data_IF_883678869994
#
_entry.id   IF_883678869994
#
_cell.length_a   1.000
_cell.length_b   1.000
_cell.length_c   1.000
_cell.angle_alpha   90.00
_cell.angle_beta   90.00
_cell.angle_gamma   90.00
#
_symmetry.space_group_name_H-M   'P 1'
#
loop_
_entity.id
_entity.type
_entity.pdbx_description
1 polymer ?
#
# COMPACT_ATOMS: atom_id res chain seq x y z
N UNK A 1 0.21 24.08 -10.47
CA UNK A 1 0.52 23.07 -9.56
C UNK A 1 0.17 22.09 -9.56
N UNK A 2 -0.96 21.80 -9.88
CA UNK A 2 -1.18 20.36 -10.79
C UNK A 2 -0.44 19.53 -11.79
N UNK A 3 -0.34 20.48 -13.05
CA UNK A 3 0.59 19.94 -14.03
C UNK A 3 1.98 19.54 -13.61
N UNK A 4 2.74 20.64 -12.25
CA UNK A 4 4.01 20.30 -12.18
C UNK A 4 4.22 18.93 -11.54
N UNK A 5 3.25 18.90 -10.42
CA UNK A 5 3.33 17.26 -9.67
C UNK A 5 3.13 16.36 -10.89
N UNK A 6 2.31 16.49 -11.90
CA UNK A 6 2.20 15.30 -12.55
C UNK A 6 3.52 15.38 -13.53
N UNK A 7 4.04 16.05 -13.79
CA UNK A 7 4.82 15.86 -14.64
C UNK A 7 6.29 15.28 -14.18
N UNK A 8 6.65 15.79 -12.58
CA UNK A 8 7.10 14.87 -11.72
C UNK A 8 7.41 14.07 -11.14
N UNK A 9 6.10 13.39 -10.52
CA UNK A 9 5.36 11.69 -11.04
C UNK A 9 5.83 11.13 -11.68
N UNK A 10 5.34 11.77 -13.53
CA UNK A 10 5.90 10.80 -14.33
C UNK A 10 6.96 10.29 -14.79
N UNK A 11 7.95 11.78 -14.38
CA UNK A 11 9.71 11.57 -14.10
C UNK A 11 9.82 10.76 -13.78
N UNK A 12 9.85 10.52 -11.88
CA UNK A 12 10.34 9.75 -10.88
C UNK A 12 9.63 7.90 -11.76
N UNK A 13 8.48 7.70 -12.53
CA UNK A 13 7.89 6.76 -13.07
C UNK A 13 8.71 6.04 -14.09
N UNK A 14 8.77 6.92 -14.86
CA UNK A 14 9.70 6.40 -16.20
C UNK A 14 11.13 6.49 -15.71
N UNK A 15 11.91 7.08 -14.29
CA UNK A 15 13.32 6.92 -14.03
C UNK A 15 13.35 5.18 -13.14
N UNK A 16 12.32 4.94 -12.64
CA UNK A 16 11.97 3.48 -12.14
C UNK A 16 11.57 3.02 -13.22
N UNK A 17 10.86 2.80 -13.71
CA UNK A 17 10.88 1.89 -15.32
C UNK A 17 11.61 1.78 -16.03
N UNK A 18 12.99 2.23 -15.71
CA UNK A 18 14.27 2.61 -17.10
C UNK A 18 15.07 1.26 -16.21
N UNK A 19 14.98 0.90 -15.36
CA UNK A 19 15.15 0.10 -14.69
C UNK A 19 14.62 -1.68 -14.92
N UNK A 20 13.87 -1.39 -15.93
CA UNK A 20 12.58 -2.68 -16.15
C UNK A 20 13.87 -3.25 -17.79
N UNK A 21 14.92 -2.46 -18.04
CA UNK A 21 15.70 -3.32 -19.01
C UNK A 21 16.17 -4.56 -18.51
N UNK A 22 16.73 -4.15 -17.07
CA UNK A 22 17.10 -5.55 -16.52
C UNK A 22 16.81 -6.58 -16.32
N UNK A 23 15.00 -6.72 -16.92
CA UNK A 23 14.16 -7.71 -16.67
C UNK A 23 14.44 -8.77 -17.95
N UNK A 24 14.72 -8.37 -19.40
CA UNK A 24 15.29 -9.04 -20.21
C UNK A 24 16.70 -9.64 -20.26
N UNK A 25 17.91 -8.66 -19.60
CA UNK A 25 18.60 -8.96 -18.89
C UNK A 25 18.79 -10.62 -17.97
N UNK A 26 17.92 -10.26 -17.06
CA UNK A 26 17.83 -11.37 -16.16
C UNK A 26 17.10 -12.87 -16.82
N UNK A 27 16.03 -12.45 -17.84
CA UNK A 27 15.92 -13.50 -18.35
C UNK A 27 17.26 -14.40 -19.04
N UNK A 28 17.69 -13.65 -20.05
CA UNK A 28 19.05 -14.17 -20.72
C UNK A 28 19.98 -14.90 -19.65
N UNK A 29 20.31 -14.28 -18.39
CA UNK A 29 21.39 -15.07 -17.44
C UNK A 29 20.43 -16.37 -17.19
N UNK A 30 19.37 -16.30 -16.69
CA UNK A 30 18.60 -17.58 -16.67
C UNK A 30 18.77 -18.49 -17.44
N UNK A 31 18.30 -18.45 -18.33
CA UNK A 31 18.29 -19.20 -19.77
C UNK A 31 19.70 -19.96 -19.80
N UNK A 32 20.72 -19.14 -19.61
CA UNK A 32 22.43 -19.16 -19.88
C UNK A 32 22.91 -20.35 -18.69
N UNK A 33 22.24 -19.98 -17.20
CA UNK A 33 23.08 -20.22 -15.68
C UNK A 33 22.02 -21.06 -15.03
N UNK A 34 20.90 -21.13 -15.40
CA UNK A 34 20.14 -21.87 -14.18
C UNK A 34 18.62 -22.60 -15.02
N UNK A 35 18.65 -22.35 -15.89
CA UNK A 35 17.28 -23.59 -16.90
C UNK A 35 16.38 -23.71 -16.23
N UNK A 36 15.80 -22.21 -15.82
CA UNK A 36 14.21 -22.55 -14.64
C UNK A 36 13.08 -22.83 -15.11
N UNK A 37 13.13 -23.12 -16.43
CA UNK A 37 12.04 -23.34 -17.49
C UNK A 37 10.57 -22.13 -17.47
N UNK A 38 11.21 -20.87 -16.89
CA UNK A 38 9.89 -20.35 -16.85
C UNK A 38 10.06 -19.07 -18.06
N UNK A 39 8.95 -19.17 -18.67
CA UNK A 39 8.72 -17.91 -20.12
C UNK A 39 8.99 -16.56 -20.15
N UNK A 40 9.36 -15.96 -20.68
CA UNK A 40 9.99 -14.49 -20.83
C UNK A 40 8.73 -13.80 -20.81
N UNK A 41 7.43 -14.46 -20.52
CA UNK A 41 6.46 -13.42 -20.00
C UNK A 41 6.19 -13.52 -18.77
N UNK A 42 6.25 -15.03 -18.68
CA UNK A 42 6.53 -15.41 -16.90
C UNK A 42 7.80 -14.13 -16.36
N UNK A 43 9.10 -14.02 -16.87
CA UNK A 43 9.75 -12.95 -16.61
C UNK A 43 9.16 -11.31 -16.04
N UNK A 44 8.58 -11.26 -17.30
CA UNK A 44 8.08 -9.51 -17.61
C UNK A 44 7.00 -9.21 -16.39
N UNK A 45 6.14 -10.34 -16.07
CA UNK A 45 4.87 -9.78 -15.47
C UNK A 45 5.54 -10.17 -14.04
N UNK A 46 6.35 -10.74 -13.39
CA UNK A 46 7.27 -10.86 -12.06
C UNK A 46 7.76 -9.76 -11.88
N UNK A 47 8.73 -8.95 -12.52
CA UNK A 47 9.44 -7.88 -12.78
C UNK A 47 7.89 -6.77 -13.03
N UNK A 48 6.81 -6.59 -13.04
CA UNK A 48 5.86 -5.46 -13.52
C UNK A 48 5.68 -5.51 -11.90
N UNK A 49 4.88 -7.05 -11.56
CA UNK A 49 4.67 -7.12 -9.75
C UNK A 49 5.54 -6.18 -9.06
N UNK A 50 6.99 -6.99 -8.97
CA UNK A 50 7.61 -6.28 -8.36
C UNK A 50 7.92 -4.06 -8.88
N UNK A 51 8.03 -3.87 -9.49
CA UNK A 51 8.44 -2.81 -10.07
C UNK A 51 6.90 -2.03 -9.97
N UNK A 52 5.84 -2.11 -9.96
CA UNK A 52 4.83 -1.47 -9.42
C UNK A 52 4.33 -1.12 -7.66
N UNK A 53 4.93 -1.80 -7.07
CA UNK A 53 5.39 -1.81 -5.74
C UNK A 53 6.37 -1.26 -5.41
N UNK A 54 7.69 -1.49 -5.78
CA UNK A 54 8.95 -0.37 -5.29
C UNK A 54 8.54 1.34 -6.21
N UNK A 55 7.41 1.09 -7.15
CA UNK A 55 7.36 2.36 -7.22
C UNK A 55 6.16 3.02 -6.61
N UNK A 56 5.51 2.68 -6.28
CA UNK A 56 3.98 3.13 -5.32
C UNK A 56 5.36 3.13 -3.88
N UNK A 57 5.69 2.49 -3.17
CA UNK A 57 6.63 3.14 -2.09
C UNK A 57 7.92 4.22 -2.58
N UNK A 58 8.20 4.19 -3.59
CA UNK A 58 9.52 5.45 -4.31
C UNK A 58 8.71 5.87 -4.47
N UNK A 59 7.40 6.82 -5.18
CA UNK A 59 7.07 7.67 -5.09
C UNK A 59 5.97 8.42 -3.42
N UNK A 60 5.84 7.56 -2.68
CA UNK A 60 4.87 8.17 -1.58
C UNK A 60 6.26 8.28 -0.74
N UNK A 61 7.84 7.71 -0.88
CA UNK A 61 8.58 8.43 -0.28
C UNK A 61 9.21 9.36 -0.79
N UNK A 62 9.14 10.00 -1.93
CA UNK A 62 9.61 11.11 -2.81
C UNK A 62 8.20 12.24 -2.54
N UNK A 63 7.52 12.31 -1.86
CA UNK A 63 6.47 13.10 -2.16
C UNK A 63 6.20 14.35 -1.93
N UNK A 64 7.27 14.85 -0.89
CA UNK A 64 7.97 16.17 -0.57
C UNK A 64 9.74 16.23 -0.62
N UNK A 65 10.38 15.32 -1.47
CA UNK A 65 11.70 15.45 -1.43
C UNK A 65 11.84 16.96 -2.14
N UNK A 66 11.51 17.62 -3.11
CA UNK A 66 11.72 18.34 -3.97
C UNK A 66 11.82 19.42 -2.82
N UNK A 67 10.92 19.64 -1.74
CA UNK A 67 10.41 21.14 -0.89
C UNK A 67 11.31 20.81 0.04
N UNK A 68 11.89 19.83 0.58
CA UNK A 68 12.70 19.31 1.71
C UNK A 68 14.37 19.31 1.30
N UNK A 69 14.73 19.61 -0.17
CA UNK A 69 15.52 19.91 -0.37
C UNK A 69 15.66 21.17 -1.06
N UNK A 70 15.03 22.17 -1.27
CA UNK A 70 14.76 23.52 -1.61
C UNK A 70 14.42 24.48 0.31
N UNK A 71 14.57 23.52 1.30
CA UNK A 71 14.30 23.92 2.61
C UNK A 71 12.82 24.66 2.96
N UNK A 72 12.00 24.36 1.61
CA UNK A 72 10.30 25.34 1.40
C UNK A 72 9.22 24.46 2.43
N UNK A 73 9.49 23.14 3.10
CA UNK A 73 8.70 22.46 3.29
C UNK A 73 7.82 23.38 4.02
N UNK A 74 8.47 24.04 5.49
CA UNK A 74 7.74 24.69 6.51
C UNK A 74 7.06 25.90 5.51
N UNK A 75 7.15 26.62 4.46
CA UNK A 75 6.83 27.96 3.68
C UNK A 75 5.86 27.19 3.43
N UNK A 76 5.70 26.45 2.17
CA UNK A 76 4.46 25.28 1.78
C UNK A 76 3.42 25.31 2.60
N UNK A 77 3.90 24.94 3.95
CA UNK A 77 2.45 23.90 4.85
C UNK A 77 2.20 26.06 5.65
N UNK A 78 3.03 26.93 5.45
CA UNK A 78 2.44 28.20 6.00
C UNK A 78 1.80 28.75 5.21
N UNK A 79 1.41 28.28 3.94
CA UNK A 79 0.91 29.20 2.44
C UNK A 79 -1.01 28.87 3.14
N UNK A 80 -1.63 29.80 2.77
CA UNK A 80 -3.36 30.06 3.11
C UNK A 80 -3.91 28.96 2.04
N UNK A 81 -3.03 27.98 2.07
CA UNK A 81 -3.98 26.79 0.96
C UNK A 81 -5.14 25.77 1.91
N UNK A 82 -6.44 25.51 1.48
CA UNK A 82 -6.80 24.42 2.22
C UNK A 82 -5.92 23.14 2.20
N UNK A 83 -5.81 22.28 3.66
CA UNK A 83 -4.89 21.42 3.84
C UNK A 83 -5.67 20.28 3.11
N UNK A 84 -6.61 20.38 2.93
CA UNK A 84 -7.19 19.33 1.22
C UNK A 84 -6.94 19.62 0.04
N UNK A 85 -6.76 20.74 -0.46
CA UNK A 85 -6.44 21.06 -1.51
C UNK A 85 -4.86 20.55 -1.93
N UNK A 86 -3.87 20.31 -0.92
CA UNK A 86 -2.52 19.83 -0.92
C UNK A 86 -2.54 18.43 -0.84
N UNK A 87 -3.48 17.94 0.24
CA UNK A 87 -3.45 16.35 0.04
C UNK A 87 -3.91 15.90 -1.53
N UNK A 88 -5.10 17.05 -2.02
CA UNK A 88 -5.65 16.55 -3.32
C UNK A 88 -4.25 16.59 -4.65
N UNK A 89 -3.44 17.93 -4.49
CA UNK A 89 -2.70 17.87 -5.18
C UNK A 89 -1.33 16.59 -5.33
N UNK A 90 -1.06 16.49 -4.44
CA UNK A 90 0.31 15.33 -4.12
C UNK A 90 -0.35 14.15 -4.38
N UNK A 91 -1.55 13.75 -3.77
CA UNK A 91 -1.81 12.35 -3.70
C UNK A 91 -2.63 11.94 -4.94
N UNK A 92 -3.27 12.80 -5.54
CA UNK A 92 -4.20 11.96 -6.70
C UNK A 92 -3.39 11.84 -7.81
N UNK A 93 -2.17 12.71 -8.18
CA UNK A 93 -1.69 12.36 -9.54
C UNK A 93 -0.20 11.47 -9.06
N UNK A 94 -0.30 10.81 -8.35
CA UNK A 94 0.67 9.77 -7.99
C UNK A 94 -0.47 8.25 -7.86
N UNK A 95 -1.85 8.48 -7.42
CA UNK A 95 -2.53 7.36 -7.60
C UNK A 95 -2.55 6.90 -8.87
N UNK A 96 -3.27 8.13 -9.75
CA UNK A 96 -3.68 8.34 -11.19
C UNK A 96 -2.23 7.08 -11.64
N UNK A 97 -1.49 8.19 -11.63
CA UNK A 97 -0.24 6.87 -12.84
C UNK A 97 0.23 5.82 -11.84
N UNK A 98 0.28 5.61 -10.40
CA UNK A 98 0.05 4.09 -10.34
C UNK A 98 -0.94 3.22 -10.74
N UNK A 99 -2.70 3.52 -11.00
CA UNK A 99 -3.80 2.98 -11.54
C UNK A 99 -3.26 2.82 -12.54
N UNK A 100 -2.51 3.55 -13.82
CA UNK A 100 -2.33 3.10 -15.10
C UNK A 100 -1.21 2.15 -14.70
N UNK A 101 -0.42 2.15 -14.20
CA UNK A 101 0.56 1.23 -14.38
C UNK A 101 0.07 -0.23 -13.56
N UNK A 102 -0.95 -0.27 -12.52
CA UNK A 102 -1.54 -1.46 -12.10
C UNK A 102 -2.51 -2.00 -13.25
N UNK A 103 -3.23 -0.94 -13.99
CA UNK A 103 -3.80 -1.60 -15.23
C UNK A 103 -3.18 -2.31 -16.60
N UNK A 104 -2.07 -1.64 -17.02
CA UNK A 104 -0.88 -2.16 -17.15
C UNK A 104 -0.54 -3.73 -16.93
N UNK A 105 -0.19 -3.57 -15.71
CA UNK A 105 0.52 -4.77 -14.86
C UNK A 105 -0.69 -6.07 -14.76
N UNK A 106 -2.04 -5.65 -15.04
CA UNK A 106 -3.27 -6.58 -14.89
C UNK A 106 -2.88 -7.16 -16.24
N UNK A 107 -3.45 -6.51 -17.66
CA UNK A 107 -3.42 -6.83 -18.18
C UNK A 107 -2.21 -8.02 -18.97
N UNK A 108 -0.96 -7.67 -18.48
CA UNK A 108 -0.01 -8.64 -18.67
C UNK A 108 -0.14 -9.74 -17.93
N UNK A 109 -0.45 -9.92 -17.16
CA UNK A 109 -1.06 -10.78 -16.18
C UNK A 109 -2.16 -11.60 -16.43
N UNK A 110 -3.03 -10.96 -17.48
CA UNK A 110 -4.15 -11.52 -18.32
C UNK A 110 -3.98 -12.56 -19.09
N UNK A 111 -2.65 -12.27 -19.50
CA UNK A 111 -2.28 -12.41 -21.01
C UNK A 111 -1.55 -14.07 -21.07
N UNK A 112 -0.99 -14.37 -19.36
CA UNK A 112 -0.43 -15.28 -18.75
C UNK A 112 -1.25 -16.56 -18.65
N UNK A 113 -1.10 -17.31 -19.85
CA UNK A 113 -1.90 -18.92 -20.08
C UNK A 113 -1.36 -19.76 -18.44
N UNK A 114 -0.40 -19.54 -17.94
CA UNK A 114 0.19 -20.11 -16.62
C UNK A 114 -0.17 -19.91 -15.34
N UNK A 115 -0.89 -21.16 -14.58
CA UNK A 115 -0.68 -20.83 -13.45
C UNK A 115 0.16 -20.49 -12.32
N UNK A 116 1.36 -19.37 -12.72
CA UNK A 116 2.52 -19.68 -12.03
C UNK A 116 3.36 -18.69 -12.02
N UNK A 117 2.85 -17.08 -11.74
CA UNK A 117 3.42 -16.53 -10.98
C UNK A 117 3.98 -16.80 -9.71
N UNK A 118 4.84 -17.03 -9.72
CA UNK A 118 5.79 -17.41 -8.01
C UNK A 118 5.65 -16.79 -7.35
N UNK A 119 5.67 -15.46 -7.40
CA UNK A 119 6.20 -14.18 -7.04
C UNK A 119 4.69 -12.96 -7.37
N UNK A 120 4.06 -12.90 -7.81
CA UNK A 120 2.77 -12.85 -7.96
C UNK A 120 2.11 -13.42 -6.79
N UNK A 121 2.00 -14.10 -6.49
CA UNK A 121 1.28 -14.81 -5.04
C UNK A 121 1.81 -14.01 -3.95
N UNK A 122 3.17 -13.94 -4.02
CA UNK A 122 3.79 -13.43 -2.78
C UNK A 122 3.71 -11.72 -2.62
N UNK A 123 4.21 -11.51 -3.75
CA UNK A 123 4.14 -9.57 -4.00
C UNK A 123 2.71 -9.10 -4.57
N UNK A 124 2.03 -9.15 -5.26
CA UNK A 124 0.49 -9.00 -5.68
C UNK A 124 -0.03 -9.66 -5.75
N UNK A 125 -1.12 -10.30 -5.00
CA UNK A 125 -2.06 -11.38 -5.02
C UNK A 125 -3.43 -10.55 -6.11
N UNK A 126 -3.21 -10.46 -7.20
CA UNK A 126 -4.23 -10.50 -8.53
C UNK A 126 -5.04 -10.92 -7.89
N UNK A 127 -5.54 -11.85 -7.57
CA UNK A 127 -6.87 -12.97 -7.10
C UNK A 127 -7.63 -11.57 -6.07
N UNK A 128 -7.34 -11.00 -4.99
CA UNK A 128 -8.11 -10.27 -3.92
C UNK A 128 -8.84 -9.42 -5.03
N UNK A 129 -8.55 -9.11 -6.34
CA UNK A 129 -9.68 -7.91 -7.04
C UNK A 129 -8.66 -6.33 -6.92
N UNK A 130 -8.89 -5.74 -8.24
CA UNK A 130 -8.38 -4.78 -8.59
C UNK A 130 -8.65 -3.31 -7.19
N UNK A 131 -9.58 -3.84 -6.74
CA UNK A 131 -10.10 -2.76 -5.60
C UNK A 131 -9.28 -2.51 -4.50
N UNK A 132 -8.76 -4.10 -4.18
CA UNK A 132 -7.90 -4.12 -3.30
C UNK A 132 -6.33 -3.84 -3.09
N UNK A 133 -6.16 -3.72 -4.62
CA UNK A 133 -4.61 -3.48 -4.71
C UNK A 133 -4.94 -1.83 -5.20
N UNK A 134 -6.18 -1.43 -5.47
CA UNK A 134 -6.05 0.51 -5.87
C UNK A 134 -6.09 1.11 -4.21
N UNK A 135 -6.88 -0.12 -3.25
CA UNK A 135 -6.63 0.41 -1.62
C UNK A 135 -5.06 0.41 -0.99
N UNK A 136 -4.88 -0.18 -1.35
CA UNK A 136 -3.06 -0.52 -1.27
C UNK A 136 -2.34 0.47 -1.34
N UNK A 137 -2.68 1.00 -2.80
CA UNK A 137 -1.75 1.82 -3.58
C UNK A 137 -2.41 3.09 -2.63
N UNK A 138 -3.31 3.40 -2.62
CA UNK A 138 -4.40 4.25 -2.28
C UNK A 138 -3.93 4.55 -0.62
N UNK A 139 -3.79 3.32 0.49
CA UNK A 139 -3.20 3.46 1.50
C UNK A 139 -1.34 3.78 1.93
N UNK A 140 -0.58 3.08 0.99
CA UNK A 140 0.81 3.49 0.57
C UNK A 140 0.50 5.10 0.51
N UNK A 141 0.24 5.41 -0.62
CA UNK A 141 0.00 6.93 -0.43
C UNK A 141 0.18 7.70 0.58
N UNK A 142 -0.90 7.37 1.41
CA UNK A 142 -1.23 8.31 2.22
C UNK A 142 -0.34 8.15 3.62
N UNK A 143 0.41 7.50 3.57
CA UNK A 143 1.17 6.88 4.58
C UNK A 143 2.69 7.86 4.45
N UNK A 144 3.64 8.20 2.77
CA UNK A 144 3.83 8.36 2.18
C UNK A 144 3.48 10.01 2.25
N UNK A 145 2.62 10.58 2.31
CA UNK A 145 1.96 11.89 3.00
C UNK A 145 1.96 12.50 4.36
N UNK A 146 1.79 11.35 5.14
CA UNK A 146 2.08 11.76 6.84
C UNK A 146 3.36 11.62 7.10
N UNK A 147 4.29 10.79 6.17
CA UNK A 147 5.38 10.92 6.29
C UNK A 147 6.49 12.11 6.20
N UNK A 148 5.96 12.67 5.01
CA UNK A 148 6.22 14.17 4.68
C UNK A 148 5.48 15.05 5.96
N UNK A 149 5.08 15.08 6.30
CA UNK A 149 4.17 16.03 7.21
C UNK A 149 5.19 15.85 8.74
N UNK A 150 5.40 14.55 9.34
CA UNK A 150 6.18 14.60 10.32
C UNK A 150 7.85 14.55 10.00
N UNK A 151 8.36 14.40 8.94
CA UNK A 151 9.12 14.76 8.38
C UNK A 151 10.21 13.43 7.88
N UNK A 152 10.60 13.53 6.78
CA UNK A 152 11.23 12.06 6.36
C UNK A 152 12.82 11.62 7.04
N UNK A 153 13.25 12.29 7.60
CA UNK A 153 14.92 12.19 8.20
C UNK A 153 14.32 11.15 9.49
N UNK A 154 13.20 11.19 10.12
CA UNK A 154 12.82 10.41 11.17
C UNK A 154 12.82 9.02 11.12
N UNK A 155 13.94 8.14 11.72
CA UNK A 155 14.17 6.89 11.39
C UNK A 155 12.58 5.89 12.04
N UNK A 156 12.54 6.92 13.24
CA UNK A 156 11.21 6.28 13.68
C UNK A 156 9.93 6.13 12.87
N UNK A 157 9.53 7.10 12.24
CA UNK A 157 8.31 7.18 11.46
C UNK A 157 8.23 6.24 10.31
N UNK A 158 9.48 5.97 9.55
CA UNK A 158 9.56 5.62 8.96
C UNK A 158 9.10 3.86 9.08
N UNK A 159 9.87 3.59 10.36
CA UNK A 159 9.49 1.99 10.74
C UNK A 159 7.76 2.00 11.14
N UNK A 160 7.23 3.12 11.52
CA UNK A 160 6.20 2.59 12.14
C UNK A 160 5.26 2.78 10.86
N UNK A 161 5.26 3.42 9.99
CA UNK A 161 4.34 3.76 8.85
C UNK A 161 4.52 2.24 8.02
N UNK A 162 6.09 2.10 7.47
CA UNK A 162 6.28 0.99 6.72
C UNK A 162 5.62 -0.31 7.68
N UNK A 163 5.96 -0.70 9.03
CA UNK A 163 5.32 -1.59 9.83
C UNK A 163 3.69 -1.92 9.22
N UNK A 164 2.92 -0.28 9.25
CA UNK A 164 1.87 -0.35 9.18
C UNK A 164 1.42 -1.04 7.69
N UNK A 165 2.18 -0.70 6.67
CA UNK A 165 2.15 -0.76 5.27
C UNK A 165 1.98 -2.65 5.28
N UNK A 166 3.25 -3.17 5.71
CA UNK A 166 3.26 -4.31 5.52
C UNK A 166 2.39 -5.38 6.26
N UNK A 167 1.79 -4.71 7.45
CA UNK A 167 0.40 -5.27 8.10
C UNK A 167 -0.48 -5.30 7.35
N UNK A 168 -0.96 -4.03 6.54
CA UNK A 168 -2.05 -3.92 5.68
C UNK A 168 -1.92 -4.52 4.16
N UNK A 169 -0.67 -4.97 3.97
CA UNK A 169 -0.38 -5.99 2.46
C UNK A 169 -0.59 -7.20 3.23
N UNK A 170 -0.29 -7.55 4.44
CA UNK A 170 -0.53 -8.87 5.11
C UNK A 170 -1.96 -9.32 5.30
N UNK A 171 -3.09 -7.88 5.01
CA UNK A 171 -4.00 -7.90 5.46
C UNK A 171 -5.37 -7.72 4.80
N UNK A 172 -5.85 -8.89 4.87
CA UNK A 172 -7.61 -8.71 4.34
C UNK A 172 -8.27 -9.39 5.80
N UNK A 173 -8.49 -8.51 6.88
CA UNK A 173 -8.61 -9.39 7.96
C UNK A 173 -10.02 -8.92 8.75
N UNK A 174 -10.58 -8.26 8.30
CA UNK A 174 -11.92 -7.25 9.46
C UNK A 174 -12.92 -7.85 8.61
N UNK A 175 -12.80 -8.67 7.69
CA UNK A 175 -14.50 -8.82 7.37
C UNK A 175 -13.98 -10.46 7.71
N UNK A 176 -12.59 -11.40 8.22
CA UNK A 176 -12.50 -12.69 8.81
C UNK A 176 -13.34 -12.14 10.40
N UNK A 177 -12.45 -11.12 11.04
CA UNK A 177 -13.02 -10.95 12.34
C UNK A 177 -14.57 -10.88 12.51
N UNK A 178 -14.97 -10.16 11.61
CA UNK A 178 -16.64 -10.00 11.81
C UNK A 178 -17.30 -11.41 11.35
N UNK A 179 -16.87 -12.28 10.34
CA UNK A 179 -17.14 -13.58 10.40
C UNK A 179 -16.94 -14.53 11.30
N UNK A 180 -15.96 -14.59 12.02
CA UNK A 180 -16.02 -15.43 13.18
C UNK A 180 -16.87 -14.45 14.43
N UNK A 181 -17.44 -13.45 14.89
CA UNK A 181 -18.43 -12.81 15.41
C UNK A 181 -19.38 -12.78 15.27
N UNK A 182 -20.26 -13.02 13.59
CA UNK A 182 -21.08 -13.80 13.48
C UNK A 182 -21.64 -15.05 13.78
N UNK A 183 -20.63 -15.89 13.28
CA UNK A 183 -20.63 -16.94 13.78
C UNK A 183 -20.94 -17.68 14.98
N UNK A 184 -20.32 -16.41 16.02
CA UNK A 184 -20.25 -16.95 17.57
C UNK A 184 -21.91 -16.34 18.04
N UNK A 185 -22.02 -15.25 16.96
CA UNK A 185 -23.29 -14.60 18.00
C UNK A 185 -24.85 -15.49 17.17
N UNK A 186 -24.24 -15.75 16.26
CA UNK A 186 -26.15 -15.72 15.22
C UNK A 186 -25.28 -17.45 14.46
N UNK A 187 -25.33 -17.99 13.81
CA UNK A 187 -25.33 -19.12 12.99
C UNK A 187 -24.41 -19.15 12.20
N UNK A 188 -23.78 -20.78 11.70
CA UNK A 188 -22.87 -21.22 10.84
C UNK A 188 -23.13 -20.31 9.52
N UNK A 189 -24.77 -20.94 9.06
CA UNK A 189 -25.04 -20.63 7.90
C UNK A 189 -24.71 -18.92 7.85
N UNK A 190 -25.10 -18.16 8.54
CA UNK A 190 -25.04 -16.73 8.23
C UNK A 190 -23.65 -16.02 8.18
N UNK A 191 -22.75 -16.59 9.06
CA UNK A 191 -21.54 -16.73 8.87
C UNK A 191 -20.90 -17.13 7.01
N UNK A 192 -21.26 -18.01 6.75
CA UNK A 192 -20.70 -18.42 5.45
C UNK A 192 -21.49 -17.29 4.11
N UNK A 193 -22.79 -16.92 4.46
CA UNK A 193 -23.47 -16.21 3.63
C UNK A 193 -22.40 -14.64 3.39
N UNK A 194 -22.72 -14.21 4.94
CA UNK A 194 -21.92 -13.11 4.81
C UNK A 194 -20.80 -12.50 3.80
N UNK A 195 -19.59 -13.46 3.90
CA UNK A 195 -18.47 -13.28 2.96
C UNK A 195 -19.26 -13.07 1.14
N UNK A 196 -19.65 -13.99 0.94
CA UNK A 196 -20.39 -14.06 -0.14
C UNK A 196 -21.38 -13.46 -0.91
N UNK A 197 -22.10 -12.52 0.24
CA UNK A 197 -23.12 -11.32 -0.33
C UNK A 197 -21.74 -10.54 -0.13
N UNK A 198 -21.16 -10.28 0.35
CA UNK A 198 -20.36 -8.93 0.65
C UNK A 198 -19.17 -8.97 -0.71
N UNK A 199 -19.35 -10.30 -1.13
CA UNK A 199 -17.87 -10.39 -2.45
C UNK A 199 -16.56 -9.88 -1.80
N UNK A 200 -15.48 -10.07 -3.13
CA UNK A 200 -14.46 -10.08 -2.98
C UNK A 200 -14.24 -8.71 -2.95
N UNK A 201 -14.78 -7.58 -3.39
CA UNK A 201 -14.52 -6.31 -3.89
C UNK A 201 -14.87 -5.29 -2.03
N UNK A 202 -16.59 -6.01 -1.91
CA UNK A 202 -17.02 -5.58 -0.29
C UNK A 202 -16.43 -5.87 0.82
N UNK A 203 -15.42 -6.78 0.88
CA UNK A 203 -14.87 -7.19 1.89
C UNK A 203 -13.37 -6.48 1.73
N UNK A 204 -12.74 -5.73 0.61
CA UNK A 204 -11.52 -5.10 0.51
C UNK A 204 -11.79 -3.92 0.85
N UNK A 205 -13.33 -2.88 0.31
CA UNK A 205 -13.47 -2.35 0.98
C UNK A 205 -13.94 -1.59 2.57
N UNK A 206 -14.71 -2.94 3.01
CA UNK A 206 -14.76 -3.11 4.21
C UNK A 206 -13.38 -3.07 5.39
N UNK A 207 -12.26 -3.58 4.84
CA UNK A 207 -11.01 -3.93 5.97
C UNK A 207 -10.56 -2.60 5.36
N UNK A 208 -10.39 -2.12 4.26
CA UNK A 208 -9.70 -0.82 4.03
C UNK A 208 -10.61 0.53 4.57
N UNK A 209 -11.61 0.83 4.88
CA UNK A 209 -12.22 1.35 5.67
C UNK A 209 -12.00 1.82 6.93
N UNK A 210 -12.27 0.61 7.44
CA UNK A 210 -10.94 0.81 9.10
C UNK A 210 -9.34 1.43 9.18
N UNK A 211 -8.50 0.73 8.35
CA UNK A 211 -7.14 0.74 8.01
C UNK A 211 -7.39 2.69 7.78
N UNK A 212 -8.25 3.15 6.69
CA UNK A 212 -8.15 4.30 6.80
C UNK A 212 -8.92 5.35 7.86
N UNK A 213 -9.44 4.83 8.78
CA UNK A 213 -10.10 5.30 9.96
C UNK A 213 -9.11 5.27 10.91
N UNK A 214 -8.29 4.12 10.94
CA UNK A 214 -7.13 4.23 11.89
C UNK A 214 -6.15 5.63 11.34
N UNK A 215 -5.76 5.27 9.77
CA UNK A 215 -5.00 6.61 9.65
C UNK A 215 -5.39 7.95 9.64
N UNK A 216 -6.52 8.54 9.08
CA UNK A 216 -7.42 9.18 9.92
C UNK A 216 -7.35 9.73 10.90
N UNK A 217 -7.28 8.68 12.54
CA UNK A 217 -6.85 9.46 13.79
C UNK A 217 -5.84 9.91 13.87
N UNK A 218 -4.68 9.21 12.76
CA UNK A 218 -3.07 10.28 13.14
C UNK A 218 -3.20 11.12 12.38
N UNK A 219 -3.80 11.23 11.24
CA UNK A 219 -3.55 12.76 10.11
C UNK A 219 -4.38 13.54 10.38
N UNK A 220 -5.66 13.37 11.35
CA UNK A 220 -6.91 14.55 11.27
C UNK A 220 -6.04 15.79 12.63
N UNK A 221 -5.11 15.21 13.50
CA UNK A 221 -4.37 16.02 14.70
C UNK A 221 -3.42 16.72 14.18
N UNK A 222 -2.24 15.87 12.93
CA UNK A 222 -1.03 16.58 12.21
C UNK A 222 -1.84 17.69 11.11
N UNK A 223 -2.83 17.10 10.33
CA UNK A 223 -3.10 18.54 9.65
C UNK A 223 -3.65 19.39 10.85
N UNK A 224 -4.31 19.65 12.00
CA UNK A 224 -4.34 20.39 12.42
C UNK A 224 -3.26 21.45 13.32
N UNK A 225 -2.04 20.80 13.52
CA UNK A 225 -0.74 21.56 14.51
C UNK A 225 0.20 21.56 12.91
N UNK A 226 -0.09 21.64 12.26
CA UNK A 226 1.14 21.20 10.88
C UNK A 226 1.85 22.75 10.43
N UNK A 227 1.02 23.69 10.88
CA UNK A 227 1.52 25.34 10.51
C UNK A 227 2.00 25.99 11.51
N UNK A 228 1.51 25.59 12.77
CA UNK A 228 1.86 26.09 14.09
C UNK A 228 3.30 25.54 15.18
N UNK A 229 3.87 24.10 14.93
CA UNK A 229 4.84 23.84 15.48
C UNK A 229 5.98 23.28 14.51
N UNK A 230 6.89 23.08 15.46
CA UNK A 230 8.12 23.02 14.68
C UNK A 230 8.20 20.91 14.16
N UNK A 231 9.10 20.81 13.22
CA UNK A 231 8.90 19.39 12.85
C UNK A 231 9.27 18.39 13.80
N UNK A 232 9.97 18.80 14.87
CA UNK A 232 10.43 18.23 15.93
C UNK A 232 8.98 17.59 16.77
N UNK A 233 8.01 18.44 16.97
CA UNK A 233 6.68 18.98 17.67
C UNK A 233 5.58 17.74 17.16
N UNK A 234 6.05 17.62 15.87
CA UNK A 234 4.73 16.72 15.11
C UNK A 234 5.18 15.41 15.06
N UNK A 235 6.69 15.06 14.96
CA UNK A 235 7.00 13.59 15.23
C UNK A 235 6.69 13.28 16.60
N UNK A 236 6.78 14.16 17.55
CA UNK A 236 6.57 13.61 18.74
C UNK A 236 4.94 13.08 18.84
N UNK A 237 3.88 14.13 18.17
CA UNK A 237 2.63 13.95 18.64
C UNK A 237 2.31 12.98 17.76
N UNK A 238 2.93 12.28 16.54
CA UNK A 238 2.70 11.55 15.29
C UNK A 238 3.31 10.04 16.19
N UNK A 239 4.17 9.87 17.03
CA UNK A 239 5.02 8.63 17.51
C UNK A 239 3.45 8.84 18.61
N UNK A 240 3.31 9.29 19.63
CA UNK A 240 2.17 9.27 20.72
C UNK A 240 0.97 8.25 20.07
N UNK A 241 0.26 8.78 18.92
CA UNK A 241 -0.62 8.27 18.24
C UNK A 241 -0.44 6.69 17.28
N UNK A 242 0.71 6.75 16.65
CA UNK A 242 1.25 5.72 15.75
C UNK A 242 1.39 4.75 16.39
N UNK A 243 2.10 4.93 17.32
CA UNK A 243 1.73 3.69 18.66
C UNK A 243 0.64 2.87 18.99
N UNK A 244 -0.22 3.30 19.32
CA UNK A 244 -1.36 2.75 19.58
C UNK A 244 -2.31 2.49 17.74
N UNK A 245 -2.22 3.09 16.57
CA UNK A 245 -2.60 2.31 15.60
C UNK A 245 -1.98 1.53 15.42
N UNK A 246 -0.14 1.14 15.08
CA UNK A 246 0.51 0.30 15.19
C UNK A 246 0.27 -1.00 15.73
N UNK A 247 -0.33 -0.94 17.60
CA UNK A 247 -0.33 -1.97 18.40
C UNK A 247 -1.70 -2.50 17.56
N UNK A 248 -2.60 -1.84 16.92
CA UNK A 248 -4.31 -2.16 16.50
C UNK A 248 -3.55 -3.14 15.60
N UNK A 249 -2.82 -2.85 14.36
CA UNK A 249 -2.58 -3.41 12.85
C UNK A 249 -2.08 -4.77 13.61
N UNK A 250 -1.03 -4.75 14.59
CA UNK A 250 -0.14 -5.77 14.97
C UNK A 250 -1.23 -6.89 15.53
N UNK A 251 -2.05 -6.73 16.40
CA UNK A 251 -3.05 -7.50 16.60
C UNK A 251 -4.09 -8.35 15.59
N UNK A 252 -4.61 -7.30 14.84
CA UNK A 252 -5.28 -7.90 13.65
C UNK A 252 -4.23 -8.85 13.18
N UNK A 253 -3.08 -8.44 12.66
CA UNK A 253 -2.07 -9.04 12.09
C UNK A 253 -2.00 -10.14 12.73
N UNK A 254 -1.98 -11.16 13.99
CA UNK A 254 -1.15 -11.78 15.02
C UNK A 254 -2.53 -13.02 15.31
N UNK A 255 -4.02 -11.76 14.99
CA UNK A 255 -5.49 -12.54 15.07
C UNK A 255 -5.55 -13.70 13.16
N UNK A 256 -5.08 -13.34 12.18
CA UNK A 256 -4.48 -13.66 10.97
C UNK A 256 -3.72 -14.53 11.39
N UNK A 257 -2.54 -14.81 11.99
CA UNK A 257 -1.91 -15.88 11.52
C UNK A 257 -2.34 -16.97 12.82
N UNK A 258 -3.11 -16.83 13.49
CA UNK A 258 -3.79 -17.37 14.61
C UNK A 258 -5.02 -18.23 13.83
N UNK A 259 -5.76 -17.60 12.72
CA UNK A 259 -6.59 -17.80 12.21
C UNK A 259 -6.27 -19.04 11.31
N UNK A 260 -5.42 -18.72 10.45
CA UNK A 260 -4.99 -19.91 9.32
C UNK A 260 -4.38 -20.72 9.81
N UNK A 261 -3.59 -20.89 11.20
CA UNK A 261 -3.25 -22.44 11.86
C UNK A 261 -4.44 -23.19 12.44
N UNK A 262 -5.79 -22.53 12.66
CA UNK A 262 -7.03 -23.10 13.24
C UNK A 262 -7.29 -23.94 12.14
N UNK A 263 -7.57 -22.87 10.47
CA UNK A 263 -8.04 -23.53 9.62
C UNK A 263 -7.62 -24.91 9.29
N UNK A 264 -5.94 -24.82 9.25
CA UNK A 264 -5.07 -26.45 8.54
C UNK A 264 -5.50 -26.60 9.47
N UNK A 265 -5.79 -26.78 11.06
CA UNK A 265 -5.92 -28.10 11.84
C UNK A 265 -7.08 -28.58 11.53
N UNK A 266 -8.57 -28.18 10.91
CA UNK A 266 -9.53 -29.11 11.11
C UNK A 266 -9.20 -29.55 9.88
N UNK A 267 -8.90 -29.34 9.00
CA UNK A 267 -8.12 -29.97 7.44
C UNK A 267 -8.20 -31.13 7.78
N UNK A 268 -7.02 -31.58 8.60
CA UNK A 268 -6.55 -32.68 8.66
C UNK A 268 -6.65 -33.35 9.51
N UNK A 269 -8.11 -33.59 10.22
CA UNK A 269 -8.57 -34.13 11.30
C UNK A 269 -9.99 -34.73 10.35
#
# INVERSE_FOLDING_TARGET
MWIRELKETLRQTVFIMAFFILVPLLFLTDQALFSSGLSFLEYISNGLDLFILITAFYLAYNMFKAEERDGATEYLLSLPISRWQLIRYKIIPRIAVLTILLLLGSGVNDLRLSNGSVLGSIFIYWGTGLAFLIGLITFIQVCGFILGLTGRESWSARLMLLGMVLCVWQLGTITIVITRLIYKVFDMWTAVRFPFWLGDNGSAILDFSVFFALLWYILKPLCRIWDLKPMRVREIWFQKRAVLTLVVFLLLFLNRLLAMSYFSFIIYR
#
